data_IF_726916107540
#
_entry.id   IF_726916107540
#
_cell.length_a   1.000
_cell.length_b   1.000
_cell.length_c   1.000
_cell.angle_alpha   90.00
_cell.angle_beta   90.00
_cell.angle_gamma   90.00
#
_symmetry.space_group_name_H-M   'P 1'
#
loop_
_entity.id
_entity.type
_entity.pdbx_description
1 polymer ?
#
# COMPACT_ATOMS: atom_id res chain seq x y z
N UNK A 1 -12.54 33.73 29.90
CA UNK A 1 -12.14 32.16 29.17
C UNK A 1 -12.24 32.13 27.17
N UNK A 2 -11.65 32.02 26.82
CA UNK A 2 -12.07 31.74 25.10
C UNK A 2 -12.35 30.46 25.02
N UNK A 3 -13.81 30.28 24.93
CA UNK A 3 -14.34 28.37 24.32
C UNK A 3 -13.65 28.55 23.05
N UNK A 4 -13.25 27.12 23.43
CA UNK A 4 -12.75 26.32 22.36
C UNK A 4 -13.34 26.27 20.66
N UNK A 5 -13.51 26.14 19.75
CA UNK A 5 -14.10 25.81 18.80
C UNK A 5 -13.81 24.99 18.02
N UNK A 6 -14.59 23.83 17.50
CA UNK A 6 -14.40 22.12 16.85
C UNK A 6 -14.31 23.17 15.29
N UNK A 7 -13.42 22.96 14.89
CA UNK A 7 -13.25 22.79 13.20
C UNK A 7 -13.27 22.40 12.37
N UNK A 8 -13.07 20.38 12.75
CA UNK A 8 -13.24 19.39 12.03
C UNK A 8 -13.74 18.22 12.95
N UNK A 9 -14.85 17.47 12.23
CA UNK A 9 -14.89 16.33 13.40
C UNK A 9 -15.23 15.42 12.09
N UNK A 10 -14.01 14.29 12.77
CA UNK A 10 -14.10 13.33 11.68
C UNK A 10 -15.28 12.35 10.81
N UNK A 11 -16.04 11.99 10.06
CA UNK A 11 -16.76 10.96 9.99
C UNK A 11 -16.63 9.53 9.58
N UNK A 12 -17.26 8.50 8.92
CA UNK A 12 -16.61 7.14 9.35
C UNK A 12 -16.14 6.90 7.79
N UNK A 13 -15.79 7.95 6.85
CA UNK A 13 -15.37 8.06 5.71
C UNK A 13 -13.88 9.03 5.01
N UNK A 14 -13.78 10.14 6.33
CA UNK A 14 -12.86 11.05 6.48
C UNK A 14 -11.84 10.98 7.64
N UNK A 15 -10.45 11.08 7.53
CA UNK A 15 -9.52 11.87 8.91
C UNK A 15 -8.57 12.72 8.21
N UNK A 16 -8.32 13.52 9.40
CA UNK A 16 -7.28 14.39 9.72
C UNK A 16 -5.88 13.57 9.55
N UNK A 17 -5.41 14.37 8.17
CA UNK A 17 -4.34 13.74 8.24
C UNK A 17 -3.15 14.68 8.46
N UNK A 18 -3.09 16.13 8.42
CA UNK A 18 -2.27 17.26 9.02
C UNK A 18 -3.00 18.40 8.51
N UNK A 19 -2.64 19.97 8.97
CA UNK A 19 -3.00 21.11 8.61
C UNK A 19 -2.02 21.79 8.61
N UNK A 20 -1.89 23.01 8.04
CA UNK A 20 -1.07 24.14 7.85
C UNK A 20 -2.20 25.77 8.14
N UNK A 21 -0.90 26.46 8.46
CA UNK A 21 -1.45 27.78 8.53
C UNK A 21 -0.70 28.74 7.66
N UNK A 22 -0.72 29.12 6.88
CA UNK A 22 -0.49 30.46 6.51
C UNK A 22 -1.07 31.70 7.37
N UNK A 23 -0.98 32.71 7.03
CA UNK A 23 -1.10 34.28 7.68
C UNK A 23 -2.54 34.17 7.43
N UNK A 24 -3.52 33.97 6.34
CA UNK A 24 -5.13 34.48 6.38
C UNK A 24 -5.75 33.24 6.16
N UNK A 25 -5.30 31.77 6.17
CA UNK A 25 -5.98 30.66 6.06
C UNK A 25 -5.30 29.64 7.02
N UNK A 26 -6.01 28.59 7.48
CA UNK A 26 -5.85 27.37 8.05
C UNK A 26 -6.63 26.43 6.39
N UNK A 27 -5.13 25.45 6.06
CA UNK A 27 -5.82 24.35 5.22
C UNK A 27 -5.64 23.03 5.96
N UNK A 28 -6.75 22.23 6.29
CA UNK A 28 -7.06 20.85 6.47
C UNK A 28 -6.75 19.68 5.11
N UNK A 29 -5.68 19.18 5.53
CA UNK A 29 -5.53 17.97 4.22
C UNK A 29 -6.21 16.84 5.21
N UNK A 30 -7.21 16.09 4.42
CA UNK A 30 -7.96 15.37 4.84
C UNK A 30 -7.78 14.08 3.87
N UNK A 31 -7.92 12.82 4.28
CA UNK A 31 -8.28 11.73 4.01
C UNK A 31 -9.45 11.37 3.55
N UNK A 32 -10.50 11.78 2.36
CA UNK A 32 -11.93 10.97 2.17
C UNK A 32 -11.65 10.20 1.05
N UNK A 33 -12.53 8.88 1.42
CA UNK A 33 -12.06 7.35 0.99
C UNK A 33 -10.75 7.30 0.06
N UNK A 34 -9.92 7.77 1.32
CA UNK A 34 -8.47 7.32 0.95
C UNK A 34 -7.93 7.92 0.01
N UNK A 35 -8.36 9.26 -0.81
CA UNK A 35 -8.19 10.38 -1.37
C UNK A 35 -8.00 11.45 -0.94
N UNK A 36 -7.14 12.80 -1.10
CA UNK A 36 -6.23 13.29 -0.31
C UNK A 36 -7.36 14.75 -0.70
N UNK A 37 -8.28 15.26 0.19
CA UNK A 37 -8.98 16.40 0.14
C UNK A 37 -8.43 17.52 0.97
N UNK A 38 -7.95 18.92 0.07
CA UNK A 38 -8.00 19.61 1.15
C UNK A 38 -8.91 21.28 1.14
N UNK A 39 -9.70 21.57 2.33
CA UNK A 39 -10.24 22.15 2.77
C UNK A 39 -9.25 22.93 3.17
N UNK A 40 -9.70 24.12 2.67
CA UNK A 40 -9.48 26.22 2.96
C UNK A 40 -10.19 26.97 4.00
N UNK A 41 -9.91 27.28 4.95
CA UNK A 41 -10.49 27.62 5.92
C UNK A 41 -9.99 29.32 5.87
N UNK A 42 -10.80 30.26 5.63
CA UNK A 42 -10.41 31.73 6.00
C UNK A 42 -10.77 32.39 7.14
N UNK A 43 -9.71 32.40 8.03
CA UNK A 43 -9.76 32.83 9.35
C UNK A 43 -10.20 34.30 9.36
N UNK A 44 -10.08 35.16 8.32
CA UNK A 44 -10.84 36.28 8.37
C UNK A 44 -12.44 36.63 8.32
N UNK A 45 -12.71 35.58 8.06
CA UNK A 45 -14.32 35.82 7.33
C UNK A 45 -14.78 34.21 8.01
N UNK A 46 -14.96 34.14 9.27
CA UNK A 46 -15.67 33.33 10.36
C UNK A 46 -15.15 31.33 9.99
N UNK A 47 -14.13 31.52 9.22
CA UNK A 47 -13.95 30.42 8.80
C UNK A 47 -14.66 29.64 7.76
N UNK A 48 -14.75 30.56 6.85
CA UNK A 48 -16.02 29.92 5.81
C UNK A 48 -14.90 28.80 4.82
N UNK A 49 -15.58 27.86 4.44
CA UNK A 49 -14.81 26.81 3.84
C UNK A 49 -15.08 26.99 2.55
N UNK A 50 -13.97 26.47 1.70
CA UNK A 50 -14.14 26.55 0.30
C UNK A 50 -12.51 25.04 -0.05
N UNK A 51 -12.87 24.37 -0.67
CA UNK A 51 -11.81 23.74 -1.46
C UNK A 51 -10.92 24.26 -2.22
N UNK A 52 -9.38 23.13 -1.97
CA UNK A 52 -8.71 23.48 -2.66
C UNK A 52 -8.69 23.16 -4.35
N UNK A 53 -8.73 24.34 -5.21
CA UNK A 53 -9.01 23.68 -6.56
C UNK A 53 -7.77 23.00 -7.10
N UNK A 54 -7.83 22.00 -8.13
CA UNK A 54 -6.41 22.03 -8.78
C UNK A 54 -5.47 20.24 -7.99
N UNK A 55 -6.16 20.27 -7.08
CA UNK A 55 -5.84 18.99 -6.19
C UNK A 55 -6.61 17.71 -7.14
N UNK A 56 -5.40 16.60 -7.58
CA UNK A 56 -5.63 15.76 -8.43
C UNK A 56 -6.22 14.30 -7.89
N UNK A 57 -7.08 13.82 -8.61
CA UNK A 57 -7.75 12.97 -7.91
C UNK A 57 -7.21 11.17 -8.19
N UNK A 58 -6.90 10.48 -6.64
CA UNK A 58 -6.27 9.22 -6.55
C UNK A 58 -4.28 9.77 -6.43
N UNK A 59 -4.18 10.88 -5.66
CA UNK A 59 -3.18 11.17 -5.30
C UNK A 59 -3.06 11.55 -4.21
N UNK A 60 -1.82 11.15 -3.30
CA UNK A 60 -1.73 12.08 -1.55
C UNK A 60 -1.40 13.32 -2.22
N UNK A 61 -1.85 14.50 -1.43
CA UNK A 61 -1.24 15.62 -1.65
C UNK A 61 -1.25 16.39 0.06
N UNK A 62 0.21 16.83 0.00
CA UNK A 62 0.70 17.36 1.09
C UNK A 62 0.89 18.99 0.80
N UNK A 63 0.96 19.78 1.86
CA UNK A 63 0.81 21.20 1.82
C UNK A 63 1.65 21.55 3.15
N UNK A 64 2.73 22.70 2.45
CA UNK A 64 3.18 23.47 3.43
C UNK A 64 3.56 25.02 3.12
N UNK A 65 3.15 25.57 3.75
CA UNK A 65 3.25 26.99 4.13
C UNK A 65 4.66 27.79 3.60
N UNK A 66 4.90 28.95 3.01
CA UNK A 66 6.22 29.05 2.48
C UNK A 66 6.71 29.72 3.83
N UNK A 67 6.42 31.21 3.90
CA UNK A 67 6.56 31.97 5.37
C UNK A 67 5.49 33.16 5.05
N UNK A 68 4.91 32.65 6.79
CA UNK A 68 3.63 33.02 7.19
C UNK A 68 3.59 34.81 7.49
N UNK A 69 4.66 35.04 7.65
CA UNK A 69 5.51 36.09 8.26
C UNK A 69 6.03 37.39 7.42
N UNK A 70 6.31 36.61 6.38
CA UNK A 70 6.73 37.85 5.52
C UNK A 70 5.58 37.92 4.52
N UNK A 71 5.30 39.51 4.55
CA UNK A 71 3.95 39.93 3.66
C UNK A 71 3.57 39.72 2.40
N UNK A 72 5.17 39.26 1.69
CA UNK A 72 5.13 38.73 -0.13
C UNK A 72 4.32 37.53 0.04
N UNK A 73 4.93 37.07 0.75
CA UNK A 73 4.48 35.11 0.69
C UNK A 73 4.02 34.96 1.67
N UNK A 74 2.98 35.75 2.31
CA UNK A 74 2.30 35.19 3.50
C UNK A 74 1.48 34.01 3.39
N UNK A 75 0.82 34.36 1.95
CA UNK A 75 -0.60 32.98 2.11
C UNK A 75 -0.41 32.12 0.72
N UNK A 76 1.30 32.04 0.66
CA UNK A 76 1.75 31.21 -0.40
C UNK A 76 2.21 29.86 0.10
N UNK A 77 2.08 29.02 -0.60
CA UNK A 77 2.48 27.58 -0.17
C UNK A 77 2.98 26.50 -1.09
N UNK A 78 3.90 25.45 -0.50
CA UNK A 78 4.12 24.70 -1.50
C UNK A 78 3.10 23.10 -1.63
N UNK A 79 2.93 22.82 -2.77
CA UNK A 79 2.47 21.63 -2.37
C UNK A 79 3.13 20.50 -3.12
N UNK A 80 3.34 19.02 -2.66
CA UNK A 80 3.41 17.92 -2.99
C UNK A 80 2.11 17.01 -3.44
N UNK A 81 2.41 16.75 -4.59
CA UNK A 81 1.58 15.74 -4.94
C UNK A 81 2.00 14.51 -5.66
N UNK A 82 1.47 12.93 -5.29
CA UNK A 82 1.95 11.83 -5.82
C UNK A 82 1.12 10.69 -5.98
N UNK A 83 0.74 10.36 -7.18
CA UNK A 83 -0.10 8.98 -7.54
C UNK A 83 0.39 8.08 -7.84
N UNK A 84 -0.24 6.57 -7.84
CA UNK A 84 0.29 5.54 -8.68
C UNK A 84 1.31 5.82 -10.04
N UNK A 85 0.47 6.35 -10.57
CA UNK A 85 1.02 6.57 -11.72
C UNK A 85 1.83 7.74 -12.08
N UNK A 86 1.36 8.57 -11.43
CA UNK A 86 2.40 9.60 -11.17
C UNK A 86 3.59 10.11 -10.21
N UNK A 87 4.74 10.86 -10.66
CA UNK A 87 5.79 10.96 -10.01
C UNK A 87 5.87 11.82 -8.54
N UNK A 88 6.41 12.43 -7.67
CA UNK A 88 6.43 13.21 -6.59
C UNK A 88 6.31 14.50 -7.86
N UNK A 89 5.74 15.50 -7.69
CA UNK A 89 5.61 17.13 -7.99
C UNK A 89 5.39 17.45 -7.18
N UNK A 90 6.18 18.73 -6.69
CA UNK A 90 6.15 19.81 -6.26
C UNK A 90 6.06 21.20 -7.17
N UNK A 91 4.61 22.02 -6.41
CA UNK A 91 3.61 22.84 -7.01
C UNK A 91 3.47 23.85 -5.98
N UNK A 92 4.04 25.39 -6.47
CA UNK A 92 3.73 26.28 -5.82
C UNK A 92 2.32 27.17 -6.07
N UNK A 93 1.74 27.67 -5.04
CA UNK A 93 0.87 28.61 -5.03
C UNK A 93 0.50 29.88 -4.36
N UNK A 94 -0.61 30.39 -4.25
CA UNK A 94 -0.88 31.55 -3.10
C UNK A 94 -2.65 31.22 -2.81
N UNK A 95 -2.95 31.32 -1.65
CA UNK A 95 -3.85 31.21 -1.01
C UNK A 95 -4.92 32.61 -1.04
N UNK A 96 -6.33 32.77 -1.61
CA UNK A 96 -6.78 34.25 -1.27
C UNK A 96 -8.04 34.15 -2.34
N UNK A 97 -8.65 35.44 -1.89
CA UNK A 97 -9.89 35.22 -2.32
C UNK A 97 -10.21 35.15 -4.26
N UNK A 98 -10.68 33.98 -4.73
CA UNK A 98 -11.01 33.87 -6.10
C UNK A 98 -11.63 35.00 -6.38
N UNK A 99 -10.25 35.89 -7.22
CA UNK A 99 -10.61 36.96 -8.00
C UNK A 99 -11.94 36.75 -9.34
N UNK A 100 -13.21 36.28 -9.17
CA UNK A 100 -14.26 36.80 -9.88
C UNK A 100 -14.44 37.72 -10.67
N UNK A 101 -13.60 39.03 -10.13
CA UNK A 101 -13.12 40.27 -11.16
C UNK A 101 -12.16 40.49 -11.88
N UNK A 102 -11.94 39.62 -12.03
CA UNK A 102 -10.41 39.18 -13.01
C UNK A 102 -11.06 37.99 -14.42
N UNK A 103 -12.40 37.94 -14.66
CA UNK A 103 -13.13 37.34 -15.73
C UNK A 103 -12.70 35.95 -16.53
N UNK A 104 -11.40 35.84 -15.42
CA UNK A 104 -10.97 34.26 -15.99
C UNK A 104 -11.83 33.00 -15.35
N UNK A 105 -12.72 32.53 -16.28
CA UNK A 105 -13.32 31.40 -16.14
C UNK A 105 -12.05 30.61 -14.54
N UNK A 106 -12.88 29.61 -14.01
CA UNK A 106 -11.69 29.47 -12.66
C UNK A 106 -11.71 28.15 -12.57
N UNK A 107 -11.35 27.31 -14.20
CA UNK A 107 -11.32 26.31 -14.28
C UNK A 107 -9.54 25.41 -14.03
N UNK A 108 -8.50 26.91 -14.48
CA UNK A 108 -7.36 26.73 -14.30
C UNK A 108 -7.04 26.58 -12.47
N UNK A 109 -6.02 25.63 -12.46
CA UNK A 109 -5.46 25.01 -11.32
C UNK A 109 -4.73 26.82 -10.88
N UNK A 110 -4.94 26.93 -9.44
CA UNK A 110 -4.01 27.80 -8.78
C UNK A 110 -2.67 27.70 -8.38
N UNK A 111 -2.28 26.75 -8.36
CA UNK A 111 -0.96 26.11 -8.16
C UNK A 111 -0.03 26.11 -10.03
N UNK A 112 1.28 26.59 -10.11
CA UNK A 112 1.97 26.38 -10.76
C UNK A 112 3.41 25.07 -10.78
N UNK A 113 3.19 24.28 -11.57
CA UNK A 113 4.44 22.79 -11.24
C UNK A 113 5.85 23.64 -11.51
N UNK A 114 6.55 23.61 -10.47
CA UNK A 114 7.92 23.74 -9.88
C UNK A 114 9.05 23.00 -10.39
N UNK A 115 8.78 21.36 -10.07
CA UNK A 115 9.78 20.54 -10.85
C UNK A 115 8.92 19.27 -10.30
N UNK A 116 9.21 17.75 -11.00
CA UNK A 116 8.41 17.07 -11.01
C UNK A 116 9.65 15.76 -11.22
N UNK A 117 9.78 14.91 -10.09
CA UNK A 117 10.14 13.33 -10.01
C UNK A 117 10.58 13.11 -11.64
N UNK A 118 11.29 12.18 -11.75
CA UNK A 118 11.55 11.68 -13.01
C UNK A 118 10.73 10.21 -13.12
N UNK A 119 9.92 10.31 -14.02
CA UNK A 119 9.54 9.20 -14.54
C UNK A 119 10.08 7.71 -14.51
N UNK A 120 10.00 6.79 -14.22
CA UNK A 120 10.68 5.63 -14.05
C UNK A 120 10.53 4.49 -15.32
N UNK A 121 8.90 4.11 -15.33
CA UNK A 121 8.01 3.34 -16.10
C UNK A 121 6.76 4.34 -17.24
N UNK A 122 7.08 3.60 -18.19
CA UNK A 122 5.98 4.04 -18.90
C UNK A 122 4.39 4.18 -18.42
N UNK A 123 3.23 5.06 -18.18
CA UNK A 123 2.50 4.68 -17.75
C UNK A 123 1.11 5.01 -18.53
N UNK A 124 1.43 5.18 -19.93
CA UNK A 124 0.48 5.31 -21.20
C UNK A 124 0.06 3.85 -21.28
N UNK A 125 -1.03 4.42 -21.34
CA UNK A 125 -2.52 2.77 -21.11
C UNK A 125 -2.90 2.57 -19.81
N UNK A 126 -2.50 3.11 -19.02
CA UNK A 126 -2.48 2.80 -17.70
C UNK A 126 -3.74 3.38 -16.66
N UNK A 127 -4.37 2.99 -16.26
CA UNK A 127 -5.38 3.63 -15.30
C UNK A 127 -5.37 2.86 -13.71
N UNK A 128 -6.19 4.20 -13.01
CA UNK A 128 -6.47 3.77 -11.25
C UNK A 128 -7.92 3.95 -11.00
N UNK A 129 -8.64 2.83 -10.65
CA UNK A 129 -9.64 2.68 -10.59
C UNK A 129 -9.51 2.55 -8.86
N UNK A 130 -11.10 3.21 -8.12
CA UNK A 130 -11.45 3.01 -6.76
C UNK A 130 -12.47 2.24 -7.20
N UNK A 131 -12.06 0.95 -6.14
CA UNK A 131 -13.45 0.17 -5.90
C UNK A 131 -13.74 -0.03 -3.93
N UNK A 132 -14.72 -0.44 -3.67
CA UNK A 132 -15.42 -1.33 -2.68
C UNK A 132 -15.59 -2.48 -2.41
N UNK A 133 -15.18 -3.39 -1.44
CA UNK A 133 -15.48 -4.77 -1.23
C UNK A 133 -16.39 -4.99 -0.58
N UNK A 134 -17.13 -6.04 -0.38
CA UNK A 134 -17.76 -6.14 0.73
C UNK A 134 -17.20 -6.83 1.76
N UNK A 135 -16.68 -6.48 3.22
CA UNK A 135 -16.17 -7.45 3.64
C UNK A 135 -17.31 -8.70 4.53
N UNK A 136 -16.90 -9.58 5.84
CA UNK A 136 -17.82 -10.65 6.26
C UNK A 136 -18.90 -10.34 7.03
N UNK A 137 -18.43 -9.21 7.95
CA UNK A 137 -19.31 -7.72 8.55
C UNK A 137 -20.23 -7.17 8.11
N UNK A 138 -20.35 -6.86 6.30
CA UNK A 138 -20.83 -5.95 5.58
C UNK A 138 -19.90 -4.80 5.66
N UNK A 139 -19.35 -4.29 6.04
CA UNK A 139 -18.45 -2.86 5.96
C UNK A 139 -17.56 -2.94 4.56
N UNK A 140 -17.80 -1.71 4.25
CA UNK A 140 -16.94 -1.44 2.65
C UNK A 140 -15.65 -1.00 2.89
N UNK A 141 -14.96 -2.51 2.21
CA UNK A 141 -13.51 -2.13 2.36
C UNK A 141 -12.85 -1.41 0.84
N UNK A 142 -12.65 -0.49 0.97
CA UNK A 142 -11.62 0.45 -0.32
C UNK A 142 -10.58 -0.20 -0.99
N UNK A 143 -10.33 -0.19 -2.49
CA UNK A 143 -9.13 -0.54 -2.80
C UNK A 143 -8.94 0.31 -3.95
N UNK A 144 -7.64 0.42 -4.49
CA UNK A 144 -7.24 0.94 -5.86
C UNK A 144 -6.94 -0.39 -6.53
N UNK A 145 -7.08 0.15 -7.84
CA UNK A 145 -7.09 -1.53 -8.83
C UNK A 145 -5.71 -0.35 -9.94
N UNK A 146 -4.97 -0.94 -10.31
CA UNK A 146 -3.97 0.09 -11.14
C UNK A 146 -3.90 -1.27 -12.23
N UNK A 147 -4.12 -1.15 -13.71
CA UNK A 147 -3.78 -1.83 -14.80
C UNK A 147 -4.15 -1.09 -15.90
N UNK A 148 -4.27 -1.67 -17.06
CA UNK A 148 -4.32 -1.26 -18.54
C UNK A 148 -5.69 -0.63 -18.81
N UNK A 149 -5.83 0.14 -19.12
CA UNK A 149 -6.89 1.34 -19.31
C UNK A 149 -8.07 0.03 -20.61
N UNK A 150 -7.62 -0.60 -21.33
CA UNK A 150 -8.08 -1.86 -21.99
C UNK A 150 -8.43 -2.84 -21.21
N UNK A 151 -8.52 -3.44 -20.17
CA UNK A 151 -8.41 -4.35 -19.18
C UNK A 151 -9.79 -5.20 -19.45
N UNK A 152 -9.55 -6.64 -19.95
CA UNK A 152 -10.71 -7.70 -20.52
C UNK A 152 -10.34 -8.54 -18.81
N UNK A 153 -11.82 -8.10 -18.71
CA UNK A 153 -12.45 -9.21 -17.67
C UNK A 153 -12.83 -10.10 -17.86
N UNK A 154 -11.83 -11.20 -18.32
CA UNK A 154 -11.81 -12.44 -18.92
C UNK A 154 -11.34 -13.51 -17.30
N UNK A 155 -10.65 -12.65 -16.59
CA UNK A 155 -10.80 -13.71 -15.13
C UNK A 155 -8.67 -14.12 -15.15
N UNK A 156 -8.50 -13.46 -16.33
CA UNK A 156 -7.01 -14.27 -16.51
C UNK A 156 -5.40 -13.28 -16.59
N UNK A 157 -6.03 -12.16 -15.80
CA UNK A 157 -5.18 -10.99 -15.59
C UNK A 157 -4.13 -11.25 -14.65
N UNK A 158 -2.88 -11.63 -14.80
CA UNK A 158 -2.04 -11.64 -13.82
C UNK A 158 -2.01 -10.54 -12.37
N UNK A 159 -2.22 -10.64 -11.08
CA UNK A 159 -2.87 -9.63 -10.30
C UNK A 159 -2.56 -9.66 -9.19
N UNK A 160 -1.61 -8.76 -8.30
CA UNK A 160 -0.96 -8.71 -7.73
C UNK A 160 -1.93 -7.59 -6.31
N UNK A 161 -2.47 -8.53 -5.37
CA UNK A 161 -2.92 -8.05 -4.30
C UNK A 161 -1.99 -7.24 -3.25
N UNK A 162 -1.73 -6.24 -2.49
CA UNK A 162 -1.08 -5.86 -1.68
C UNK A 162 -2.01 -5.27 -0.39
N UNK A 163 -1.36 -5.73 0.49
CA UNK A 163 -2.33 -4.66 1.49
C UNK A 163 -1.37 -4.91 3.08
N UNK A 164 -1.91 -3.77 4.20
CA UNK A 164 -0.79 -3.72 5.58
C UNK A 164 -1.93 -4.51 6.72
N UNK A 165 -2.90 -2.96 7.11
CA UNK A 165 -3.81 -3.91 8.21
C UNK A 165 -3.63 -3.88 9.51
N UNK A 166 -2.79 -2.75 9.94
CA UNK A 166 -2.57 -2.70 11.12
C UNK A 166 -1.47 -1.82 11.39
N UNK A 167 -1.30 -1.26 12.94
CA UNK A 167 -0.35 0.09 13.54
C UNK A 167 -0.94 1.31 13.05
N UNK A 168 -2.21 1.59 12.52
CA UNK A 168 -2.67 2.70 12.18
C UNK A 168 -1.74 3.63 11.15
N UNK A 169 -1.30 2.76 10.08
CA UNK A 169 -0.85 2.90 8.83
C UNK A 169 -1.70 2.91 7.75
N UNK A 170 -1.76 4.20 7.63
CA UNK A 170 -2.23 4.19 5.96
C UNK A 170 -1.60 3.75 4.79
N UNK A 171 -2.33 2.91 3.59
CA UNK A 171 -2.04 2.51 2.70
C UNK A 171 -2.57 3.43 1.91
N UNK A 172 -1.77 4.64 1.04
CA UNK A 172 -2.10 5.29 0.46
C UNK A 172 -1.91 5.53 -1.34
N UNK A 173 -2.31 6.40 -2.26
CA UNK A 173 -1.78 6.39 -3.58
C UNK A 173 -0.31 6.47 -3.49
N UNK A 174 0.61 6.33 -4.41
CA UNK A 174 1.92 6.83 -4.10
C UNK A 174 2.75 6.25 -5.55
N UNK A 175 3.93 6.91 -6.04
CA UNK A 175 4.71 6.49 -7.19
C UNK A 175 5.38 5.09 -6.88
N UNK A 176 5.20 4.09 -7.40
CA UNK A 176 6.51 3.18 -7.03
C UNK A 176 6.71 2.56 -8.30
N UNK A 177 8.20 2.83 -8.69
CA UNK A 177 9.02 2.71 -9.95
C UNK A 177 9.00 1.31 -9.89
N UNK A 178 9.22 0.51 -8.76
CA UNK A 178 9.13 -0.84 -8.19
C UNK A 178 8.18 -1.60 -8.77
N UNK A 179 6.92 -1.79 -8.67
CA UNK A 179 6.00 -1.91 -8.82
C UNK A 179 5.50 -1.45 -10.69
N UNK A 180 5.38 -0.05 -11.39
CA UNK A 180 5.82 -0.12 -12.14
C UNK A 180 6.54 -0.81 -13.19
N UNK A 181 7.79 -0.99 -13.06
CA UNK A 181 8.55 -1.79 -14.15
C UNK A 181 8.48 -3.10 -13.60
N UNK A 182 8.07 -3.13 -12.67
CA UNK A 182 7.99 -5.34 -12.28
C UNK A 182 7.11 -5.70 -12.44
N UNK A 183 5.77 -5.21 -12.42
CA UNK A 183 4.25 -5.48 -12.46
C UNK A 183 3.40 -4.61 -13.74
N UNK A 184 3.61 -3.35 -13.42
CA UNK A 184 2.21 -2.73 -14.62
C UNK A 184 2.88 -3.10 -15.68
N UNK A 185 4.27 -2.80 -16.29
CA UNK A 185 4.95 -2.31 -17.48
C UNK A 185 4.35 -3.75 -18.58
N UNK A 186 3.83 -3.14 -19.56
CA UNK A 186 3.46 -4.12 -20.61
C UNK A 186 5.36 -4.55 -21.72
N UNK A 187 5.07 -5.33 -21.54
CA UNK A 187 6.06 -5.95 -23.08
C UNK A 187 5.60 -5.77 -23.86
N UNK A 188 5.63 -4.65 -25.02
CA UNK A 188 5.77 -4.90 -26.39
C UNK A 188 6.49 -5.45 -27.46
N UNK A 189 6.65 -6.96 -27.33
CA UNK A 189 7.28 -7.42 -28.34
C UNK A 189 7.79 -6.35 -29.29
N UNK A 190 9.06 -5.88 -29.89
CA UNK A 190 9.59 -5.06 -30.68
C UNK A 190 10.22 -3.63 -30.68
N UNK A 191 9.62 -3.02 -29.46
CA UNK A 191 9.71 -1.64 -28.80
C UNK A 191 11.27 -1.61 -28.08
N UNK A 192 12.83 -1.54 -29.36
CA UNK A 192 13.57 -1.61 -28.30
C UNK A 192 13.44 0.18 -27.51
N UNK A 193 13.19 0.16 -26.64
CA UNK A 193 13.05 1.51 -26.10
C UNK A 193 14.74 2.52 -26.21
N UNK A 194 14.36 3.62 -27.35
CA UNK A 194 15.49 4.10 -27.53
C UNK A 194 15.85 5.55 -26.37
N UNK A 195 14.88 5.69 -25.50
CA UNK A 195 14.49 6.76 -24.53
C UNK A 195 15.16 6.50 -23.34
N UNK A 196 16.31 5.53 -23.17
CA UNK A 196 17.53 5.48 -21.58
C UNK A 196 18.38 5.69 -22.21
N UNK A 197 19.09 7.48 -22.59
CA UNK A 197 19.73 7.70 -23.11
C UNK A 197 20.43 8.35 -21.85
N UNK A 198 21.14 7.88 -21.04
CA UNK A 198 21.96 8.44 -19.91
C UNK A 198 22.21 7.22 -18.61
N UNK A 199 22.69 5.43 -18.40
CA UNK A 199 23.16 5.19 -18.20
C UNK A 199 23.97 3.99 -18.91
N UNK A 200 25.10 3.85 -18.28
CA UNK A 200 26.27 3.50 -19.46
C UNK A 200 26.32 1.37 -18.69
N UNK A 201 26.20 1.17 -19.71
CA UNK A 201 26.88 -0.33 -19.62
C UNK A 201 27.17 -0.95 -18.01
N UNK A 202 25.88 -2.16 -18.27
CA UNK A 202 26.62 -3.20 -17.48
C UNK A 202 25.06 -4.60 -17.92
N UNK A 203 25.88 -5.65 -18.79
CA UNK A 203 25.22 -6.57 -18.64
C UNK A 203 23.79 -6.70 -19.19
N UNK A 204 23.80 -7.04 -20.81
CA UNK A 204 22.65 -7.25 -21.81
C UNK A 204 21.44 -8.38 -21.04
N UNK A 205 20.78 -7.73 -19.83
CA UNK A 205 19.92 -8.91 -19.17
C UNK A 205 18.38 -7.86 -19.23
N UNK A 206 17.66 -7.91 -20.72
CA UNK A 206 16.01 -7.37 -20.45
C UNK A 206 15.20 -8.20 -19.50
N UNK A 207 15.14 -7.64 -18.59
CA UNK A 207 14.14 -8.53 -17.61
C UNK A 207 12.79 -7.54 -17.67
N UNK A 208 12.29 -7.90 -18.93
CA UNK A 208 11.44 -7.28 -19.17
C UNK A 208 10.06 -8.69 -19.35
N UNK A 209 9.04 -7.87 -18.95
CA UNK A 209 7.96 -9.17 -18.75
C UNK A 209 7.75 -9.67 -19.81
N UNK A 210 7.16 -10.74 -20.33
CA UNK A 210 7.02 -11.24 -21.61
C UNK A 210 5.74 -10.46 -22.18
N UNK A 211 6.39 -10.35 -23.99
CA UNK A 211 5.28 -9.28 -24.72
C UNK A 211 3.82 -9.93 -24.50
N UNK A 212 3.15 -8.94 -23.84
CA UNK A 212 1.55 -9.22 -23.59
C UNK A 212 0.97 -9.13 -22.52
N UNK A 213 -0.03 -8.75 -21.71
CA UNK A 213 -0.37 -7.82 -21.01
C UNK A 213 0.23 -7.77 -19.57
N UNK A 214 0.53 -6.67 -19.52
CA UNK A 214 1.09 -5.75 -18.09
C UNK A 214 0.28 -6.87 -17.01
N UNK A 215 0.71 -6.90 -15.96
CA UNK A 215 -0.24 -6.88 -14.62
C UNK A 215 -1.14 -6.34 -14.23
N UNK A 216 -2.12 -6.17 -12.74
CA UNK A 216 -3.07 -5.66 -12.21
C UNK A 216 -2.59 -5.44 -10.96
N UNK A 217 -2.18 -4.50 -10.29
CA UNK A 217 -2.05 -4.14 -9.16
C UNK A 217 -3.05 -3.47 -8.47
N UNK A 218 -3.11 -4.18 -7.46
CA UNK A 218 -3.93 -3.90 -6.15
C UNK A 218 -3.83 -3.41 -4.92
N UNK A 219 -3.93 -2.07 -4.14
CA UNK A 219 -3.62 -2.07 -3.25
C UNK A 219 -4.96 -1.70 -2.35
N UNK A 220 -5.31 -2.68 -1.62
CA UNK A 220 -6.39 -2.80 -0.27
C UNK A 220 -6.38 -1.83 1.24
N UNK A 221 -7.21 -1.38 1.09
CA UNK A 221 -7.12 -0.56 2.38
C UNK A 221 -7.79 -1.22 3.32
N UNK A 222 -7.57 -2.22 4.10
CA UNK A 222 -8.19 -2.78 5.26
C UNK A 222 -8.36 -2.16 6.62
N UNK A 223 -8.78 -2.98 7.19
CA UNK A 223 -9.08 -2.43 8.94
C UNK A 223 -7.51 -2.89 9.36
N UNK A 224 -7.14 -2.16 10.43
CA UNK A 224 -6.11 -1.92 10.99
C UNK A 224 -5.42 -1.04 10.62
N UNK A 225 -5.06 -0.26 9.37
CA UNK A 225 -4.71 0.56 9.28
C UNK A 225 -5.07 2.13 9.63
N UNK A 226 -4.92 3.63 9.08
CA UNK A 226 -5.35 4.22 9.76
C UNK A 226 -6.05 5.11 8.48
N UNK A 227 -6.70 4.67 7.38
CA UNK A 227 -7.43 5.37 6.23
C UNK A 227 -8.28 5.87 6.28
N UNK A 228 -9.16 5.62 7.98
CA UNK A 228 -10.55 6.27 8.47
C UNK A 228 -10.44 6.82 9.64
N UNK A 229 -8.59 6.89 9.98
CA UNK A 229 -8.60 7.39 11.05
C UNK A 229 -8.35 6.36 12.28
N UNK A 230 -8.51 6.61 13.58
CA UNK A 230 -8.46 5.28 14.76
C UNK A 230 -9.16 4.65 14.86
N UNK A 231 -10.06 4.95 14.30
CA UNK A 231 -11.74 3.78 14.49
C UNK A 231 -11.60 2.74 13.51
N UNK A 232 -10.57 3.14 12.18
CA UNK A 232 -10.50 1.90 11.45
C UNK A 232 -9.31 1.14 11.87
N UNK A 233 -8.41 1.84 12.54
CA UNK A 233 -7.42 0.76 13.10
C UNK A 233 -7.80 0.39 14.45
N UNK A 234 -8.42 0.50 15.64
CA UNK A 234 -8.75 0.33 16.55
C UNK A 234 -10.19 -1.12 16.47
N UNK A 235 -11.33 -1.34 15.21
CA UNK A 235 -11.94 -2.15 15.03
C UNK A 235 -11.49 -3.23 14.83
N UNK A 236 -9.86 -3.36 14.13
CA UNK A 236 -9.63 -4.52 13.78
C UNK A 236 -8.05 -5.25 14.66
N UNK A 237 -8.00 -4.24 16.03
CA UNK A 237 -7.04 -4.99 16.88
C UNK A 237 -7.67 -6.03 17.92
N UNK A 238 -6.38 -6.68 18.61
CA UNK A 238 -6.51 -7.67 19.32
C UNK A 238 -7.51 -8.88 18.86
N UNK A 239 -8.67 -9.42 19.80
CA UNK A 239 -9.94 -10.22 19.63
C UNK A 239 -10.73 -9.84 18.34
N UNK A 240 -10.41 -8.80 17.76
CA UNK A 240 -11.16 -8.15 16.64
C UNK A 240 -10.04 -8.82 15.03
N UNK A 241 -8.59 -9.10 15.56
CA UNK A 241 -7.84 -9.12 14.60
C UNK A 241 -8.15 -9.62 12.86
N UNK A 242 -9.09 -10.80 13.17
CA UNK A 242 -9.36 -11.41 11.99
C UNK A 242 -10.00 -10.26 11.15
N UNK A 243 -10.87 -9.21 11.04
CA UNK A 243 -11.15 -8.45 10.09
C UNK A 243 -10.18 -8.14 9.55
N UNK A 244 -9.12 -7.69 9.93
CA UNK A 244 -8.39 -7.40 8.49
C UNK A 244 -8.38 -8.47 7.51
N UNK A 245 -8.21 -9.65 7.87
CA UNK A 245 -7.90 -10.85 7.13
C UNK A 245 -9.38 -11.51 5.87
N UNK A 246 -10.11 -11.05 6.84
CA UNK A 246 -11.94 -11.38 6.23
C UNK A 246 -11.28 -9.80 5.52
N UNK A 247 -11.59 -8.76 5.59
CA UNK A 247 -11.41 -7.48 4.64
C UNK A 247 -10.29 -8.33 3.18
N UNK A 248 -8.91 -8.39 3.63
CA UNK A 248 -8.46 -8.80 2.32
C UNK A 248 -8.74 -9.83 1.12
N UNK A 249 -9.25 -10.74 2.16
CA UNK A 249 -10.12 -11.85 1.27
C UNK A 249 -11.39 -11.19 0.58
N UNK A 250 -11.94 -10.69 1.15
CA UNK A 250 -13.31 -9.72 0.80
C UNK A 250 -12.57 -8.94 -0.81
N UNK A 251 -11.26 -8.35 -0.35
CA UNK A 251 -10.96 -7.89 -1.79
C UNK A 251 -10.17 -9.02 -3.12
N UNK A 252 -9.74 -10.00 -2.69
CA UNK A 252 -9.65 -11.14 -3.52
C UNK A 252 -10.63 -11.69 -3.76
N UNK A 253 -12.34 -11.38 -3.45
CA UNK A 253 -13.02 -12.28 -3.86
C UNK A 253 -13.85 -11.00 -4.67
N UNK A 254 -13.87 -9.73 -4.39
CA UNK A 254 -14.51 -8.99 -5.33
C UNK A 254 -13.85 -8.80 -6.36
N UNK A 255 -12.27 -9.17 -7.02
CA UNK A 255 -11.47 -9.09 -7.90
C UNK A 255 -11.91 -10.33 -9.16
N UNK A 256 -11.94 -11.45 -8.36
CA UNK A 256 -12.47 -12.98 -9.04
C UNK A 256 -14.17 -12.93 -9.66
N UNK A 257 -15.23 -12.46 -8.49
CA UNK A 257 -16.36 -11.95 -8.78
C UNK A 257 -16.31 -10.82 -10.45
N UNK A 258 -15.78 -9.72 -10.08
CA UNK A 258 -15.49 -8.84 -11.69
C UNK A 258 -14.98 -9.03 -12.23
N UNK A 259 -14.21 -10.48 -12.34
CA UNK A 259 -13.43 -11.30 -13.63
C UNK A 259 -12.02 -10.02 -13.95
N UNK A 260 -11.82 -9.69 -12.78
CA UNK A 260 -10.14 -9.28 -13.24
C UNK A 260 -9.25 -9.99 -13.07
N UNK A 261 -9.33 -11.03 -12.35
CA UNK A 261 -8.21 -12.49 -12.41
C UNK A 261 -9.18 -13.32 -11.60
N UNK A 262 -8.22 -14.61 -10.94
CA UNK A 262 -9.07 -15.87 -10.95
C UNK A 262 -8.15 -16.57 -9.76
N UNK A 263 -8.61 -17.05 -9.30
CA UNK A 263 -7.46 -17.92 -7.65
C UNK A 263 -6.03 -18.64 -8.60
N UNK A 264 -5.84 -18.56 -9.66
CA UNK A 264 -4.65 -19.26 -10.77
C UNK A 264 -4.49 -17.84 -10.60
N UNK A 265 -4.33 -16.77 -10.78
CA UNK A 265 -3.87 -15.85 -11.90
C UNK A 265 -3.64 -14.70 -10.73
N UNK A 266 -4.17 -14.63 -9.31
CA UNK A 266 -4.10 -13.56 -8.21
C UNK A 266 -2.45 -14.22 -7.35
N UNK A 267 -2.02 -13.31 -6.93
CA UNK A 267 -1.15 -13.10 -5.89
C UNK A 267 -1.54 -12.28 -4.86
N UNK A 268 -0.93 -12.58 -4.15
CA UNK A 268 -0.60 -11.68 -2.62
C UNK A 268 0.90 -11.38 -2.11
N UNK A 269 1.42 -10.04 -1.74
CA UNK A 269 2.65 -9.73 -1.32
C UNK A 269 2.16 -9.19 0.15
N UNK A 270 3.52 -9.34 0.68
CA UNK A 270 2.95 -8.43 2.23
C UNK A 270 4.89 -8.90 3.26
N UNK A 271 5.25 -7.69 3.86
CA UNK A 271 6.31 -7.88 4.87
C UNK A 271 5.99 -7.12 6.53
N UNK A 272 6.73 -7.57 6.91
CA UNK A 272 6.63 -7.27 8.41
C UNK A 272 4.65 -7.66 8.88
N UNK A 273 4.03 -6.64 9.27
CA UNK A 273 2.75 -7.00 9.72
C UNK A 273 1.48 -7.58 8.23
N UNK A 274 2.28 -7.07 7.09
CA UNK A 274 1.83 -7.55 6.00
C UNK A 274 2.01 -8.83 5.69
N UNK A 275 3.54 -9.21 6.27
CA UNK A 275 3.86 -10.72 6.30
C UNK A 275 3.05 -11.80 6.73
N UNK A 276 2.60 -11.03 8.37
CA UNK A 276 1.09 -11.45 9.31
C UNK A 276 -0.01 -11.67 8.15
N UNK A 277 -0.52 -11.14 7.11
CA UNK A 277 -1.31 -10.67 6.71
C UNK A 277 -1.36 -11.96 5.74
N UNK A 278 -0.15 -11.72 4.51
CA UNK A 278 -0.32 -12.70 4.29
C UNK A 278 -0.03 -14.04 4.33
N UNK A 279 0.73 -14.61 5.49
CA UNK A 279 0.14 -15.73 5.98
C UNK A 279 -0.47 -16.28 6.23
N UNK A 280 -1.74 -15.51 7.08
CA UNK A 280 -3.19 -15.81 7.03
C UNK A 280 -3.98 -16.29 6.18
N UNK A 281 -3.34 -15.45 4.74
CA UNK A 281 -4.19 -15.66 3.79
C UNK A 281 -3.77 -17.54 3.08
N UNK A 282 -2.36 -17.71 3.22
CA UNK A 282 -1.71 -18.22 2.74
C UNK A 282 -2.47 -19.81 3.58
N UNK A 283 -2.73 -19.83 4.93
CA UNK A 283 -3.32 -20.66 6.00
C UNK A 283 -4.80 -20.64 5.87
N UNK A 284 -5.38 -19.96 5.94
CA UNK A 284 -7.15 -19.50 6.27
C UNK A 284 -7.87 -19.51 4.35
N UNK A 285 -7.11 -18.90 3.25
CA UNK A 285 -7.31 -18.97 2.33
C UNK A 285 -7.22 -19.15 0.97
N UNK A 286 -6.29 -20.03 1.35
CA UNK A 286 -5.23 -20.67 0.04
C UNK A 286 -6.08 -21.08 -1.07
N UNK A 287 -7.30 -21.41 -1.38
CA UNK A 287 -8.44 -21.54 -2.33
C UNK A 287 -8.39 -20.55 -3.13
N UNK A 288 -7.89 -18.96 -2.73
CA UNK A 288 -8.02 -17.31 -3.27
C UNK A 288 -6.94 -17.58 -3.95
N UNK A 289 -5.77 -17.96 -3.94
CA UNK A 289 -4.37 -17.50 -4.54
C UNK A 289 -3.30 -18.56 -5.29
N UNK A 290 -2.70 -18.02 -5.88
CA UNK A 290 -2.10 -18.58 -7.01
C UNK A 290 -0.81 -18.71 -6.63
N UNK A 291 -0.27 -17.48 -6.08
CA UNK A 291 1.29 -17.70 -5.40
C UNK A 291 1.25 -16.88 -4.08
N UNK A 292 2.13 -16.74 -3.52
CA UNK A 292 2.50 -15.57 -1.84
C UNK A 292 3.47 -15.32 -1.96
N UNK A 293 3.73 -14.50 -1.36
CA UNK A 293 5.53 -13.62 -1.61
C UNK A 293 4.87 -12.66 0.54
N UNK A 294 6.06 -13.88 0.95
CA UNK A 294 5.75 -13.27 2.48
C UNK A 294 7.45 -12.92 2.77
N UNK A 295 7.21 -11.75 3.25
CA UNK A 295 8.45 -11.26 3.49
C UNK A 295 8.62 -10.56 5.18
N UNK A 296 9.74 -11.02 5.71
CA UNK A 296 10.30 -10.11 6.94
C UNK A 296 8.90 -10.19 7.80
N UNK A 297 8.55 -11.97 7.74
CA UNK A 297 7.01 -11.97 8.57
C UNK A 297 6.65 -11.90 10.02
N UNK A 298 5.60 -12.03 10.64
CA UNK A 298 5.48 -12.26 11.99
C UNK A 298 4.59 -13.84 11.59
N UNK A 299 4.94 -14.95 11.92
CA UNK A 299 4.11 -16.23 11.89
C UNK A 299 4.04 -16.89 12.81
N UNK A 300 4.62 -16.58 14.05
CA UNK A 300 4.41 -18.22 15.10
C UNK A 300 3.87 -16.80 16.15
N UNK A 301 2.76 -16.34 16.06
CA UNK A 301 2.44 -15.51 16.91
C UNK A 301 2.26 -15.67 18.62
N UNK A 302 2.81 -17.45 19.09
CA UNK A 302 2.91 -17.81 20.52
C UNK A 302 4.33 -17.54 21.13
N UNK A 303 5.29 -17.30 19.94
CA UNK A 303 6.62 -16.53 20.62
C UNK A 303 6.75 -14.89 19.90
N UNK A 304 5.97 -14.61 19.54
CA UNK A 304 6.53 -12.78 18.52
C UNK A 304 7.20 -12.06 19.96
N UNK A 305 6.38 -11.98 21.14
CA UNK A 305 7.07 -11.30 22.27
C UNK A 305 8.21 -11.37 22.68
N UNK A 306 8.96 -12.55 22.39
CA UNK A 306 10.40 -12.83 22.97
C UNK A 306 11.14 -13.04 21.90
N UNK A 307 10.79 -12.80 20.96
CA UNK A 307 11.55 -12.32 19.20
C UNK A 307 11.88 -10.99 18.83
N UNK A 308 13.03 -10.54 18.94
CA UNK A 308 13.54 -9.30 18.52
C UNK A 308 12.45 -7.58 18.94
N UNK A 309 12.15 -7.09 18.55
CA UNK A 309 10.99 -5.61 18.89
C UNK A 309 9.84 -6.18 19.50
N UNK A 310 8.82 -7.81 19.28
CA UNK A 310 8.00 -8.09 19.31
C UNK A 310 7.34 -8.29 20.66
N UNK A 311 8.09 -7.84 21.76
CA UNK A 311 7.32 -7.49 23.50
C UNK A 311 6.50 -5.66 23.05
N UNK A 312 7.04 -5.00 22.00
CA UNK A 312 6.64 -3.85 21.98
C UNK A 312 5.01 -3.47 21.10
N UNK A 313 4.85 -4.90 20.68
CA UNK A 313 3.61 -5.36 20.17
C UNK A 313 2.65 -5.37 20.82
N UNK A 314 2.49 -5.85 22.17
CA UNK A 314 1.26 -6.13 22.35
C UNK A 314 -0.01 -5.32 22.43
N UNK A 315 -0.42 -4.21 22.58
CA UNK A 315 -0.72 -3.65 22.34
C UNK A 315 -2.15 -4.29 20.85
N UNK A 316 -1.20 -4.19 20.17
CA UNK A 316 -1.64 -4.15 19.23
C UNK A 316 -2.40 -6.15 18.85
N UNK A 317 -1.37 -6.86 19.33
CA UNK A 317 -1.60 -8.49 18.90
C UNK A 317 -2.18 -8.99 20.31
N UNK A 318 -2.19 -8.68 21.17
CA UNK A 318 -2.49 -9.01 22.85
C UNK A 318 -0.94 -9.87 23.09
N UNK A 319 -1.03 -10.57 24.31
CA UNK A 319 0.03 -10.93 25.13
C UNK A 319 -0.34 -12.59 25.20
N UNK A 320 0.77 -13.04 24.13
CA UNK A 320 0.32 -14.88 24.27
C UNK A 320 0.94 -15.57 25.31
N UNK A 321 1.54 -14.70 26.59
CA UNK A 321 1.61 -15.43 27.63
C UNK A 321 0.56 -15.07 28.68
N UNK A 322 -0.48 -14.32 28.10
CA UNK A 322 -1.94 -14.50 29.00
C UNK A 322 -2.99 -15.30 28.01
N UNK A 323 -3.39 -16.13 28.47
CA UNK A 323 -4.42 -17.26 28.44
C UNK A 323 -6.10 -16.80 27.81
N UNK A 324 -6.41 -15.71 28.28
CA UNK A 324 -7.43 -14.92 27.63
C UNK A 324 -6.92 -13.91 25.96
N UNK A 325 -5.88 -14.04 26.03
CA UNK A 325 -4.89 -13.20 24.49
C UNK A 325 -5.09 -14.27 23.59
N UNK A 326 -4.17 -15.84 24.46
CA UNK A 326 -3.93 -16.71 23.83
C UNK A 326 -5.06 -17.04 22.61
N UNK A 327 -6.22 -17.15 23.70
CA UNK A 327 -7.56 -17.87 23.02
C UNK A 327 -7.78 -17.27 21.19
N UNK A 328 -7.75 -15.77 21.09
CA UNK A 328 -7.67 -14.97 20.52
C UNK A 328 -6.36 -14.86 18.98
N UNK A 329 -5.20 -15.09 19.87
CA UNK A 329 -3.99 -15.12 19.11
C UNK A 329 -3.48 -16.09 18.09
N UNK A 330 -3.99 -17.25 18.62
CA UNK A 330 -3.74 -18.42 18.13
C UNK A 330 -4.54 -18.83 16.56
N UNK A 331 -5.95 -17.88 16.83
CA UNK A 331 -6.98 -17.66 15.49
C UNK A 331 -5.75 -17.10 14.34
N UNK A 332 -5.05 -16.29 14.74
CA UNK A 332 -4.24 -15.80 13.57
C UNK A 332 -2.84 -15.83 13.71
N UNK A 333 -2.62 -16.82 13.86
CA UNK A 333 -1.11 -17.73 14.24
C UNK A 333 -0.50 -18.66 12.91
N UNK A 334 -0.18 -18.01 11.69
CA UNK A 334 -0.27 -19.14 10.59
C UNK A 334 0.81 -20.16 11.08
N UNK A 335 2.10 -20.23 11.53
CA UNK A 335 2.28 -21.22 11.98
C UNK A 335 1.79 -22.21 13.11
N UNK A 336 0.98 -22.15 13.60
CA UNK A 336 -0.24 -22.96 14.20
C UNK A 336 -0.81 -23.37 13.34
N UNK A 337 -1.46 -23.00 12.45
CA UNK A 337 -2.92 -23.09 11.43
C UNK A 337 -2.54 -23.71 10.18
N UNK A 338 -1.09 -24.14 9.93
CA UNK A 338 -0.74 -24.93 9.49
C UNK A 338 -1.46 -26.07 9.10
N UNK A 339 -1.95 -26.89 8.12
CA UNK A 339 -2.16 -28.02 8.34
C UNK A 339 -1.32 -29.11 7.52
N UNK A 340 -1.76 -30.78 7.59
CA UNK A 340 -1.09 -31.52 6.76
C UNK A 340 -2.15 -31.58 5.72
N UNK A 341 -1.75 -30.85 4.67
CA UNK A 341 -2.61 -30.76 3.44
C UNK A 341 -1.44 -29.89 2.49
N UNK A 342 -1.46 -30.51 0.68
CA UNK A 342 -0.78 -30.32 -0.12
C UNK A 342 -0.88 -29.08 -1.45
N UNK A 343 -2.45 -28.88 -1.02
CA UNK A 343 -3.00 -27.82 -2.21
C UNK A 343 -2.94 -26.32 -1.58
N UNK A 344 -1.28 -26.19 -0.97
CA UNK A 344 -0.74 -24.73 -0.44
C UNK A 344 -0.65 -24.16 -2.28
N UNK A 345 -1.04 -23.01 -1.93
CA UNK A 345 -0.45 -22.16 -3.29
C UNK A 345 1.19 -22.36 -3.24
N UNK A 346 2.20 -21.53 -4.54
CA UNK A 346 3.33 -21.62 -4.19
C UNK A 346 3.66 -20.63 -3.07
N UNK A 347 4.68 -20.39 -2.45
CA UNK A 347 5.15 -19.68 -1.42
C UNK A 347 6.62 -19.26 -1.10
N UNK A 348 7.14 -17.64 -1.39
CA UNK A 348 8.00 -17.70 -1.15
C UNK A 348 8.34 -16.76 0.09
N UNK A 349 9.10 -17.62 1.16
CA UNK A 349 9.01 -16.59 2.10
C UNK A 349 10.15 -16.28 2.22
N UNK A 350 10.75 -14.85 2.53
CA UNK A 350 11.92 -14.09 2.54
C UNK A 350 12.19 -13.51 3.62
N UNK A 351 13.49 -13.03 3.95
CA UNK A 351 14.10 -12.19 5.10
C UNK A 351 15.33 -12.27 5.05
N UNK A 352 15.70 -11.50 6.48
CA UNK A 352 17.31 -11.25 6.47
C UNK A 352 17.95 -11.51 8.04
N UNK A 353 19.17 -12.23 8.18
CA UNK A 353 19.68 -12.92 8.87
C UNK A 353 19.85 -11.66 9.90
N UNK A 354 20.27 -10.07 9.92
CA UNK A 354 20.54 -9.27 10.57
C UNK A 354 18.80 -8.40 10.93
N UNK A 355 18.01 -9.16 10.68
CA UNK A 355 16.28 -8.65 10.89
C UNK A 355 16.13 -8.29 12.62
N UNK A 356 16.28 -7.26 13.17
CA UNK A 356 16.39 -6.63 14.65
C UNK A 356 14.97 -6.68 15.00
N UNK A 357 14.44 -6.19 13.91
CA UNK A 357 12.55 -6.01 14.39
C UNK A 357 11.84 -7.37 14.70
N UNK A 358 11.74 -8.00 13.43
CA UNK A 358 11.10 -8.87 13.45
C UNK A 358 11.68 -10.69 13.98
N UNK A 359 12.53 -10.52 13.19
CA UNK A 359 13.30 -11.51 13.14
C UNK A 359 13.98 -12.86 12.23
N UNK A 360 14.51 -13.26 11.79
CA UNK A 360 14.42 -14.45 10.52
C UNK A 360 13.88 -15.59 11.17
N UNK A 361 14.27 -15.97 12.73
CA UNK A 361 13.61 -16.99 12.95
C UNK A 361 12.12 -17.95 12.47
N UNK A 362 11.00 -16.33 12.21
CA UNK A 362 9.55 -16.87 12.25
C UNK A 362 9.54 -17.28 10.60
N UNK A 363 10.34 -17.14 9.76
CA UNK A 363 10.25 -17.18 8.43
C UNK A 363 10.93 -18.51 8.34
N UNK A 364 12.17 -18.99 8.62
CA UNK A 364 12.92 -19.96 8.84
C UNK A 364 11.89 -20.95 9.18
N UNK A 365 11.32 -20.86 10.69
CA UNK A 365 10.63 -22.23 10.98
C UNK A 365 9.43 -22.45 9.92
N UNK A 366 8.83 -21.39 9.91
CA UNK A 366 7.64 -21.46 8.86
C UNK A 366 8.09 -22.39 7.32
N UNK A 367 8.90 -22.14 7.27
CA UNK A 367 9.36 -22.80 5.73
C UNK A 367 10.00 -24.16 6.26
N UNK A 368 10.97 -24.35 7.08
CA UNK A 368 11.26 -25.73 7.85
C UNK A 368 9.98 -26.45 7.96
N UNK A 369 8.77 -26.44 8.72
CA UNK A 369 7.57 -26.59 8.85
C UNK A 369 6.78 -27.51 7.63
N UNK A 370 6.82 -26.23 7.09
CA UNK A 370 6.05 -26.97 5.52
C UNK A 370 6.41 -27.90 5.17
N UNK A 371 8.33 -27.62 5.12
CA UNK A 371 8.52 -28.55 3.70
C UNK A 371 8.68 -30.12 4.62
N UNK A 372 8.68 -30.03 5.88
CA UNK A 372 8.79 -31.64 6.93
C UNK A 372 7.72 -32.03 6.87
N UNK A 373 6.51 -31.09 6.76
CA UNK A 373 5.55 -32.40 6.30
C UNK A 373 4.82 -32.54 4.72
N UNK A 374 6.40 -32.34 3.82
CA UNK A 374 6.42 -32.66 2.31
C UNK A 374 5.62 -31.71 1.59
N UNK A 375 5.12 -30.61 1.83
CA UNK A 375 4.66 -29.72 1.06
C UNK A 375 5.77 -29.36 0.05
N UNK A 376 5.42 -29.40 -1.13
CA UNK A 376 6.74 -28.96 -2.16
C UNK A 376 6.79 -27.18 -3.08
N UNK A 377 5.51 -26.88 -2.51
CA UNK A 377 5.48 -25.56 -3.07
C UNK A 377 6.46 -24.30 -1.99
N UNK A 378 7.13 -24.70 -1.65
CA UNK A 378 7.84 -23.86 -0.47
C UNK A 378 9.22 -23.56 -0.80
N UNK A 379 9.41 -22.18 -1.20
CA UNK A 379 10.67 -21.56 -1.16
C UNK A 379 11.54 -20.82 0.13
N UNK A 380 12.33 -20.57 0.23
CA UNK A 380 12.79 -19.50 1.02
C UNK A 380 14.05 -19.14 0.73
N UNK A 381 14.35 -17.76 0.69
CA UNK A 381 15.55 -16.96 0.58
C UNK A 381 15.91 -15.87 1.72
N UNK A 382 16.84 -16.00 2.13
CA UNK A 382 17.63 -15.11 3.40
C UNK A 382 18.77 -14.43 2.78
N UNK A 383 18.58 -12.75 3.03
CA UNK A 383 19.70 -12.48 2.82
C UNK A 383 20.47 -11.80 3.89
N UNK A 384 22.14 -12.37 3.85
CA UNK A 384 22.72 -12.04 5.26
C UNK A 384 23.49 -11.19 5.29
N UNK A 385 23.37 -10.09 4.60
CA UNK A 385 23.45 -8.72 4.87
C UNK A 385 22.78 -7.61 5.33
N UNK A 386 21.66 -7.41 4.98
CA UNK A 386 20.35 -6.76 5.20
C UNK A 386 19.68 -6.93 6.67
N UNK A 387 18.97 -5.37 7.35
CA UNK A 387 18.11 -5.59 8.16
C UNK A 387 16.83 -6.33 7.48
N UNK A 388 15.68 -5.65 8.92
CA UNK A 388 14.40 -5.63 8.42
C UNK A 388 14.04 -4.99 7.84
N UNK A 389 14.64 -4.17 6.55
CA UNK A 389 14.40 -3.89 5.32
C UNK A 389 15.06 -4.85 4.11
N UNK A 390 15.69 -6.05 4.73
CA UNK A 390 15.87 -7.11 3.42
C UNK A 390 16.99 -7.07 2.77
N UNK A 391 17.61 -5.76 2.97
CA UNK A 391 18.55 -5.37 1.99
C UNK A 391 19.57 -4.05 2.86
N UNK A 392 21.10 -3.93 2.44
CA UNK A 392 21.71 -3.27 2.66
C UNK A 392 22.31 -2.14 2.43
N UNK A 393 21.89 -2.23 0.88
CA UNK A 393 21.67 -1.48 -0.28
C UNK A 393 20.65 -1.05 -1.43
N UNK A 394 20.79 -0.73 -2.52
CA UNK A 394 20.10 -0.39 -3.63
C UNK A 394 19.67 -1.66 -4.62
N UNK A 395 21.06 -2.64 -4.65
CA UNK A 395 21.53 -3.66 -5.08
C UNK A 395 20.44 -5.26 -4.63
N UNK A 396 20.42 -5.00 -3.38
CA UNK A 396 19.98 -6.14 -2.64
C UNK A 396 18.44 -5.91 -2.57
N UNK A 397 18.49 -4.63 -2.78
CA UNK A 397 16.79 -3.91 -2.55
C UNK A 397 16.23 -4.51 -3.61
N UNK A 398 16.89 -3.97 -4.68
CA UNK A 398 16.77 -4.68 -6.19
C UNK A 398 16.26 -5.89 -6.78
N UNK A 399 17.35 -7.00 -6.11
CA UNK A 399 17.34 -8.26 -5.88
C UNK A 399 15.93 -8.76 -5.45
N UNK A 400 15.98 -8.46 -3.94
CA UNK A 400 14.98 -8.74 -3.30
C UNK A 400 13.50 -8.49 -3.85
N UNK A 401 13.43 -7.45 -4.49
CA UNK A 401 11.81 -7.15 -4.82
C UNK A 401 11.84 -7.99 -6.34
N UNK A 402 13.11 -8.10 -7.09
CA UNK A 402 12.88 -8.53 -8.80
C UNK A 402 12.58 -10.32 -8.38
N UNK A 403 13.10 -10.80 -7.41
CA UNK A 403 12.71 -12.30 -6.54
C UNK A 403 11.64 -12.43 -6.49
N UNK A 404 11.19 -11.33 -5.63
CA UNK A 404 9.27 -11.46 -5.11
C UNK A 404 8.28 -11.60 -6.27
N UNK A 405 8.88 -11.02 -7.12
CA UNK A 405 8.24 -10.07 -8.25
C UNK A 405 8.45 -11.04 -9.34
N UNK A 406 9.14 -12.07 -10.20
CA UNK A 406 9.37 -13.24 -10.57
C UNK A 406 8.92 -14.32 -10.10
N UNK A 407 9.59 -14.67 -9.22
CA UNK A 407 8.13 -15.77 -8.58
C UNK A 407 6.76 -16.13 -8.64
N UNK A 408 6.15 -14.42 -8.18
CA UNK A 408 4.90 -14.60 -8.03
C UNK A 408 4.44 -14.84 -9.89
N UNK A 409 5.23 -13.75 -10.55
CA UNK A 409 4.93 -14.06 -11.84
C UNK A 409 4.86 -15.26 -12.37
N UNK A 410 6.23 -16.15 -12.52
CA UNK A 410 6.53 -17.30 -13.14
C UNK A 410 5.39 -18.36 -12.57
N UNK A 411 4.82 -18.27 -11.41
CA UNK A 411 3.53 -18.94 -10.38
C UNK A 411 2.47 -18.71 -11.25
N UNK A 412 1.85 -18.09 -11.31
CA UNK A 412 0.49 -17.36 -12.13
C UNK A 412 0.53 -17.51 -13.74
N UNK A 413 1.59 -17.69 -14.16
CA UNK A 413 1.74 -17.49 -15.65
C UNK A 413 2.27 -18.63 -16.36
N UNK A 414 2.91 -19.54 -15.31
CA UNK A 414 2.94 -20.93 -16.01
C UNK A 414 4.75 -20.72 -16.65
N UNK A 415 5.64 -19.69 -16.39
CA UNK A 415 6.86 -19.49 -17.45
C UNK A 415 7.99 -19.91 -16.41
#
# INVERSE_FOLDING_TARGET
EIAPRVIFIPDAHTSLQSFTFTRDYLVLELLADVQSKLTVLDLGNDFAESALPGVPANHMVGLGAVDKHDPATANDFWMVSTGFLTPSTLSYGTLGPSDEAAGTNSDEPTTEVIKSAPAMFDAEGLSVEQHFATSADGTKIPYFQIGADDLVLDGDNPTLLDGYGGFEVSRTPGYSPVVGIGWLSRSTAGQKSDKAAGATTAGDSTNTLPAGRGGVYVLANIRGGGEYGPEWHTSAMRENRMRCYEDHSAVARDLIARGVTSPKTLACAGGSNGGLLVGNMLTQYPELFGAVSCGVPLLDMARYTKLSAGYSWKAEYGDPDVAEDWAFIKEFSPYHLIEDRQDYPPVLFWTATSDDRVGPVQARKMAARMQAQGIENVWFFEDTEGGHSAASDNEQTAFTRALSYRFMWNALTGE
#
